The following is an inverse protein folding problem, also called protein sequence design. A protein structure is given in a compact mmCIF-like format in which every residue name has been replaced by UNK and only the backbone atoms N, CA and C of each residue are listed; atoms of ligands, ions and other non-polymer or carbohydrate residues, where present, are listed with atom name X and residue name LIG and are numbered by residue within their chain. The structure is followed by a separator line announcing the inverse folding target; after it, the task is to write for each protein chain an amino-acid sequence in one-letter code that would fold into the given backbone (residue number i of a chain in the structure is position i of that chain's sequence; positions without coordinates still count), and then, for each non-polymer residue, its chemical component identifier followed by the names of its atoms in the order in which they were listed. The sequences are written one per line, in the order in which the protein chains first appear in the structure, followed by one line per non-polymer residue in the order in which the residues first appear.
data_IF_478766514832
#
_entry.id   IF_478766514832
#
_cell.length_a   1.000
_cell.length_b   1.000
_cell.length_c   1.000
_cell.angle_alpha   90.00
_cell.angle_beta   90.00
_cell.angle_gamma   90.00
#
_symmetry.space_group_name_H-M   'P 1'
#
loop_
_entity.id
_entity.type
_entity.pdbx_description
1 polymer ?
#
# COMPACT_ATOMS: atom_id res chain seq x y z
N UNK A 1 -42.06 -1.98 -16.83
CA UNK A 1 -40.69 -2.88 -16.33
C UNK A 1 -39.78 -1.29 -16.08
N UNK A 2 -39.42 -0.89 -14.64
CA UNK A 2 -38.87 0.23 -14.09
C UNK A 2 -37.48 0.18 -14.82
N UNK A 3 -37.38 1.40 -15.46
CA UNK A 3 -35.81 1.96 -16.14
C UNK A 3 -35.26 2.19 -14.04
N UNK A 4 -34.66 1.25 -14.23
CA UNK A 4 -33.34 1.28 -13.05
C UNK A 4 -31.83 2.28 -13.24
N UNK A 5 -32.94 3.53 -13.16
CA UNK A 5 -31.63 4.62 -13.30
C UNK A 5 -30.29 4.44 -12.98
N UNK A 6 -29.54 4.04 -13.02
CA UNK A 6 -27.89 3.93 -12.34
C UNK A 6 -27.14 5.17 -11.33
N UNK A 7 -27.78 5.14 -10.49
CA UNK A 7 -27.29 6.42 -10.10
C UNK A 7 -25.60 6.83 -10.17
N UNK A 8 -25.17 7.82 -10.79
CA UNK A 8 -24.36 8.36 -11.17
C UNK A 8 -23.33 8.39 -9.91
N UNK A 9 -22.56 7.01 -9.66
CA UNK A 9 -21.53 6.92 -8.43
C UNK A 9 -20.54 8.14 -8.57
N UNK A 10 -20.65 8.82 -7.30
CA UNK A 10 -19.71 10.00 -7.70
C UNK A 10 -18.08 9.44 -7.82
N UNK A 11 -17.06 10.03 -8.64
CA UNK A 11 -15.87 9.64 -9.00
C UNK A 11 -15.23 10.21 -7.68
N UNK A 12 -14.39 9.23 -6.78
CA UNK A 12 -13.78 9.26 -5.61
C UNK A 12 -12.25 10.45 -6.55
N UNK A 13 -11.68 11.21 -6.08
CA UNK A 13 -10.57 11.69 -6.54
C UNK A 13 -9.41 12.30 -5.38
N UNK A 14 -8.40 11.35 -5.62
CA UNK A 14 -7.18 10.99 -5.08
C UNK A 14 -6.12 12.51 -5.36
N UNK A 15 -4.99 12.97 -4.74
CA UNK A 15 -3.79 13.93 -4.74
C UNK A 15 -2.42 12.48 -5.13
N UNK A 16 -2.77 11.42 -4.76
CA UNK A 16 -2.08 10.14 -5.11
C UNK A 16 -2.50 9.27 -4.94
N UNK A 17 -2.66 8.38 -6.33
CA UNK A 17 -2.61 6.78 -6.14
C UNK A 17 -1.34 6.08 -6.02
N UNK A 18 -1.25 4.92 -4.80
CA UNK A 18 -0.12 4.15 -4.73
C UNK A 18 -0.54 2.38 -5.64
N UNK A 19 0.05 2.12 -6.59
CA UNK A 19 -0.16 0.35 -6.50
C UNK A 19 0.89 -0.51 -6.00
N UNK A 20 0.31 -1.17 -5.11
CA UNK A 20 1.29 -2.37 -3.94
C UNK A 20 1.09 -1.23 -2.83
N UNK A 21 0.98 -2.24 -2.06
CA UNK A 21 1.35 -2.50 -0.53
C UNK A 21 2.68 -3.07 -0.08
N UNK A 22 3.81 -3.08 -0.68
CA UNK A 22 5.09 -3.56 0.03
C UNK A 22 5.93 -2.32 0.39
N UNK A 23 6.74 -2.83 0.65
CA UNK A 23 7.94 -1.65 1.49
C UNK A 23 7.57 0.00 1.20
N UNK A 24 7.94 -0.20 0.00
CA UNK A 24 8.04 1.32 -0.96
C UNK A 24 6.84 1.84 -1.09
N UNK A 25 5.45 0.97 -1.34
CA UNK A 25 3.72 1.71 -1.50
C UNK A 25 4.01 2.32 0.32
N UNK A 26 3.86 1.03 1.59
CA UNK A 26 3.67 2.01 2.38
C UNK A 26 4.38 3.05 2.56
N UNK A 27 5.52 3.18 2.76
CA UNK A 27 6.34 4.02 3.16
C UNK A 27 6.34 5.43 2.44
N UNK A 28 5.80 5.29 1.36
CA UNK A 28 5.54 6.52 -0.13
C UNK A 28 3.78 7.06 0.62
N UNK A 29 3.01 6.12 1.12
CA UNK A 29 1.68 6.44 1.56
C UNK A 29 2.04 7.09 2.57
N UNK A 30 2.32 6.82 4.13
CA UNK A 30 3.07 7.52 4.97
C UNK A 30 3.67 8.82 4.62
N UNK A 31 4.69 9.40 3.74
CA UNK A 31 5.46 10.80 3.40
C UNK A 31 4.16 11.16 2.76
N UNK A 32 3.29 10.77 1.88
CA UNK A 32 3.01 11.94 1.39
C UNK A 32 1.85 12.56 2.31
N UNK A 33 0.72 11.22 3.65
CA UNK A 33 0.54 11.52 4.47
C UNK A 33 0.51 13.02 5.07
N UNK A 34 1.91 12.87 5.59
CA UNK A 34 2.38 13.88 6.05
C UNK A 34 2.74 14.85 5.71
N UNK A 35 2.73 15.47 3.99
CA UNK A 35 2.37 16.31 3.42
C UNK A 35 1.11 16.88 3.02
N UNK A 36 -0.17 16.55 3.83
CA UNK A 36 -1.78 16.58 3.95
C UNK A 36 -2.35 16.05 2.94
N UNK A 37 -1.19 15.16 1.68
CA UNK A 37 -2.22 14.78 0.55
C UNK A 37 -2.97 13.89 1.10
N UNK A 38 -4.06 13.73 0.18
CA UNK A 38 -5.25 12.70 0.36
C UNK A 38 -4.44 11.34 -0.95
N UNK A 39 -4.47 10.05 -0.35
CA UNK A 39 -3.89 9.36 -0.96
C UNK A 39 -4.65 7.89 -0.43
N UNK A 40 -4.60 7.23 -1.77
CA UNK A 40 -5.51 5.73 -1.96
C UNK A 40 -3.90 4.77 -2.47
N UNK A 41 -3.78 3.57 -2.18
CA UNK A 41 -3.12 2.57 -1.97
C UNK A 41 -4.03 1.31 -2.85
N UNK A 42 -3.71 0.36 -3.58
CA UNK A 42 -4.50 -0.33 -4.16
C UNK A 42 -3.57 -1.35 -4.08
N UNK A 43 -3.88 -2.74 -3.59
CA UNK A 43 -3.00 -4.04 -3.65
C UNK A 43 -3.64 -4.85 -4.03
N UNK A 44 -2.79 -6.01 -4.31
CA UNK A 44 -3.93 -7.31 -5.05
C UNK A 44 -3.93 -8.41 -3.93
N UNK A 45 -2.91 -8.08 -3.20
CA UNK A 45 -2.66 -9.16 -1.70
C UNK A 45 -3.82 -9.04 -1.05
N UNK A 46 -4.32 -10.06 -0.35
CA UNK A 46 -4.98 -9.42 1.12
C UNK A 46 -4.58 -8.78 2.11
N UNK A 47 -3.39 -8.50 2.65
CA UNK A 47 -2.54 -8.12 3.09
C UNK A 47 -1.64 -7.11 2.71
N UNK A 48 -0.74 -6.49 3.77
CA UNK A 48 0.60 -5.94 3.04
C UNK A 48 1.55 -6.43 3.22
N UNK A 49 3.01 -6.09 2.73
CA UNK A 49 4.00 -6.69 2.81
C UNK A 49 4.41 -7.04 1.08
N UNK A 50 4.17 -7.20 0.35
CA UNK A 50 4.69 -7.11 -1.07
C UNK A 50 4.81 -8.36 -1.18
N UNK A 51 5.98 -8.10 -1.66
CA UNK A 51 7.09 -9.53 -1.35
C UNK A 51 7.31 -11.15 -0.69
N UNK A 52 7.12 -10.32 0.62
CA UNK A 52 6.97 -10.70 1.66
C UNK A 52 5.65 -11.44 2.19
N UNK A 53 4.37 -10.87 1.42
CA UNK A 53 3.29 -11.33 1.52
C UNK A 53 3.55 -12.69 0.68
N UNK A 54 3.64 -12.68 -0.27
CA UNK A 54 3.19 -13.68 -1.54
C UNK A 54 4.61 -14.84 -1.09
N UNK A 55 6.10 -14.47 -0.70
CA UNK A 55 6.66 -15.42 -0.58
C UNK A 55 6.77 -16.04 0.92
N UNK A 56 5.99 -17.44 0.97
CA UNK A 56 5.71 -18.07 1.85
C UNK A 56 6.60 -19.38 1.87
N UNK A 57 7.30 -19.54 1.16
CA UNK A 57 8.29 -20.78 1.11
C UNK A 57 8.74 -21.18 2.14
N UNK A 58 9.33 -22.34 2.52
CA UNK A 58 10.46 -22.41 3.66
C UNK A 58 11.41 -22.32 3.32
N UNK A 59 12.31 -21.39 4.40
CA UNK A 59 13.30 -20.81 3.87
C UNK A 59 13.83 -19.24 3.44
N UNK A 60 12.31 -18.63 2.84
CA UNK A 60 12.29 -17.64 2.58
C UNK A 60 12.53 -16.38 3.50
N UNK A 61 13.75 -16.01 3.05
CA UNK A 61 15.00 -14.73 4.09
C UNK A 61 15.59 -13.88 3.12
N UNK A 62 15.98 -12.71 3.59
CA UNK A 62 16.79 -11.48 2.67
C UNK A 62 17.89 -11.56 3.23
N UNK A 63 18.75 -10.78 2.39
CA UNK A 63 20.17 -11.26 2.38
C UNK A 63 20.74 -9.95 2.59
N UNK A 64 20.25 -9.22 3.66
CA UNK A 64 20.71 -7.88 4.06
C UNK A 64 20.95 -8.30 6.26
N UNK A 65 21.66 -7.45 6.77
CA UNK A 65 21.89 -7.51 7.86
C UNK A 65 20.52 -6.94 8.69
N UNK A 66 19.24 -7.71 9.83
CA UNK A 66 18.24 -7.39 9.96
C UNK A 66 18.28 -5.77 10.57
N UNK A 67 19.24 -5.37 11.42
CA UNK A 67 19.19 -4.11 11.09
C UNK A 67 19.34 -2.93 10.16
N UNK A 68 19.58 -3.48 9.20
CA UNK A 68 19.76 -2.36 7.91
C UNK A 68 17.86 -2.58 7.32
N UNK A 69 17.65 -3.57 7.51
CA UNK A 69 16.53 -3.84 6.65
C UNK A 69 15.13 -3.72 7.79
N UNK A 70 15.00 -1.83 7.53
CA UNK A 70 13.40 -1.79 8.19
C UNK A 70 13.66 -0.48 7.81
N UNK A 71 12.86 0.00 8.28
CA UNK A 71 12.08 1.66 8.23
C UNK A 71 13.20 2.10 9.44
N UNK A 72 13.48 3.50 9.14
CA UNK A 72 14.31 4.27 10.16
C UNK A 72 13.37 5.84 10.61
N UNK A 73 12.80 5.80 10.09
CA UNK A 73 12.05 6.96 10.43
C UNK A 73 10.93 7.25 11.40
N UNK A 74 10.89 6.14 12.56
CA UNK A 74 10.13 5.73 13.21
C UNK A 74 10.86 5.04 14.52
N UNK A 75 10.91 5.50 15.97
CA UNK A 75 11.93 5.07 17.02
C UNK A 75 11.95 3.82 17.89
N UNK A 76 10.04 4.10 17.45
CA UNK A 76 9.32 2.61 18.00
C UNK A 76 9.31 1.82 16.91
#
# INVERSE_FOLDING_TARGET
MADAAFAASAIRTFDAIIIGAGIAGMYQMYRLRELGLSVRVFETGSGVGGTWYWNRYPGARFDSESYTYGYAFSDD
#
